data_IF_066927536921
#
_entry.id   IF_066927536921
#
_cell.length_a   1.000
_cell.length_b   1.000
_cell.length_c   1.000
_cell.angle_alpha   90.00
_cell.angle_beta   90.00
_cell.angle_gamma   90.00
#
_symmetry.space_group_name_H-M   'P 1'
#
loop_
_entity.id
_entity.type
_entity.pdbx_description
1 polymer ?
#
# COMPACT_ATOMS: atom_id res chain seq x y z
N UNK A 1 -12.61 -2.21 2.36
CA UNK A 1 -11.95 -1.37 3.53
C UNK A 1 -11.60 0.20 3.29
N UNK A 2 -11.32 0.59 4.61
CA UNK A 2 -10.68 2.06 4.51
C UNK A 2 -9.53 2.21 3.79
N UNK A 3 -8.85 3.03 3.34
CA UNK A 3 -8.01 3.57 2.37
C UNK A 3 -7.33 4.91 2.05
N UNK A 4 -6.46 5.27 1.97
CA UNK A 4 -5.93 6.86 1.63
C UNK A 4 -5.12 6.63 0.71
N UNK A 5 -5.95 7.74 -0.49
CA UNK A 5 -6.01 7.38 -2.06
C UNK A 5 -5.66 8.81 -2.80
N UNK A 6 -4.59 9.01 -3.69
CA UNK A 6 -4.49 10.00 -4.57
C UNK A 6 -4.47 9.84 -6.11
N UNK A 7 -5.14 10.92 -6.38
CA UNK A 7 -5.13 10.94 -8.29
C UNK A 7 -4.44 11.39 -8.73
N UNK A 8 -3.87 12.62 -8.25
CA UNK A 8 -2.93 13.61 -8.94
C UNK A 8 -1.45 13.73 -7.95
N UNK A 9 -0.44 14.30 -8.12
CA UNK A 9 0.79 14.48 -7.53
C UNK A 9 0.11 15.71 -6.84
N UNK A 10 0.70 15.99 -5.10
CA UNK A 10 0.97 17.02 -4.74
C UNK A 10 0.90 17.30 -3.20
N UNK A 11 0.69 18.36 -2.52
CA UNK A 11 1.13 18.18 -1.09
C UNK A 11 -0.19 17.25 -0.69
N UNK A 12 0.03 16.69 0.84
CA UNK A 12 -0.84 15.52 1.13
C UNK A 12 -2.32 16.22 1.23
N UNK A 13 -2.89 17.63 0.90
CA UNK A 13 -4.09 17.70 0.59
C UNK A 13 -4.85 17.49 -0.21
N UNK A 14 -3.84 16.16 -1.05
CA UNK A 14 -4.64 15.70 -2.64
C UNK A 14 -4.65 13.99 -1.52
N UNK A 15 -4.30 13.39 -0.97
CA UNK A 15 -4.87 12.36 0.05
C UNK A 15 -6.60 12.68 0.78
N UNK A 16 -7.14 11.65 0.30
CA UNK A 16 -8.73 10.96 0.57
C UNK A 16 -8.65 9.69 0.61
N UNK A 17 -9.04 9.80 2.35
CA UNK A 17 -9.65 8.86 2.70
C UNK A 17 -10.64 7.81 1.88
N UNK A 18 -11.00 6.99 1.34
CA UNK A 18 -12.32 6.31 0.57
C UNK A 18 -12.13 4.95 1.34
N UNK A 19 -13.67 4.47 1.35
CA UNK A 19 -13.90 2.68 1.22
C UNK A 19 -13.84 2.68 -0.26
N UNK A 20 -12.61 0.84 -0.40
CA UNK A 20 -12.38 0.65 -1.29
C UNK A 20 -13.01 -0.83 -1.01
N UNK A 21 -13.05 -1.74 -2.57
CA UNK A 21 -12.99 -2.95 -2.25
C UNK A 21 -11.71 -3.53 -1.64
N UNK A 22 -11.80 -4.68 -0.43
CA UNK A 22 -11.03 -5.59 -0.12
C UNK A 22 -10.15 -6.37 -0.93
N UNK A 23 -8.97 -6.64 -0.61
CA UNK A 23 -8.38 -7.28 -1.94
C UNK A 23 -8.38 -8.97 -1.37
N UNK A 24 -8.10 -9.17 -2.26
CA UNK A 24 -8.11 -11.05 -2.25
C UNK A 24 -6.89 -11.44 -2.50
N UNK A 25 -6.45 -12.67 -2.05
CA UNK A 25 -4.97 -12.96 -2.02
C UNK A 25 -4.75 -13.62 -3.12
N UNK A 26 -3.61 -13.47 -3.93
CA UNK A 26 -3.69 -14.53 -4.82
C UNK A 26 -2.97 -15.90 -4.33
N UNK A 27 -2.70 -16.38 -5.13
CA UNK A 27 -2.14 -18.09 -4.92
C UNK A 27 -0.92 -18.15 -3.62
N UNK A 28 -0.05 -17.02 -3.86
CA UNK A 28 1.04 -16.91 -3.41
C UNK A 28 1.61 -15.42 -2.40
N UNK A 29 0.41 -14.99 -2.12
CA UNK A 29 0.12 -14.15 -1.68
C UNK A 29 -0.23 -13.97 -0.11
N UNK A 30 -0.45 -13.11 1.06
CA UNK A 30 -0.77 -12.89 2.32
C UNK A 30 -1.71 -11.96 2.17
N UNK A 31 -3.07 -12.04 3.01
CA UNK A 31 -3.41 -10.57 2.90
C UNK A 31 -3.21 -10.43 4.53
N UNK A 32 -2.92 -9.27 4.74
CA UNK A 32 -2.76 -8.27 6.38
C UNK A 32 -3.96 -7.44 6.50
N UNK A 33 -4.17 -7.58 7.75
CA UNK A 33 -5.14 -6.55 8.27
C UNK A 33 -4.28 -5.55 9.14
N UNK A 34 -4.09 -4.32 8.70
CA UNK A 34 -2.92 -3.81 9.27
C UNK A 34 -3.52 -2.80 10.14
N UNK A 35 -2.33 -2.68 11.34
CA UNK A 35 -2.76 -1.91 12.50
C UNK A 35 -2.16 -0.64 12.63
N UNK A 36 -0.76 -0.94 12.12
CA UNK A 36 0.14 0.88 11.75
C UNK A 36 0.83 0.31 10.53
N UNK A 37 0.97 1.46 10.03
CA UNK A 37 2.20 1.48 8.86
C UNK A 37 2.87 3.43 9.46
N UNK A 38 4.13 3.06 8.74
CA UNK A 38 4.76 4.57 9.27
C UNK A 38 4.78 5.11 7.76
N UNK A 39 5.19 6.53 7.86
CA UNK A 39 5.49 7.04 6.81
C UNK A 39 7.15 7.47 6.77
N UNK A 40 7.31 7.15 5.32
CA UNK A 40 8.97 7.14 4.93
C UNK A 40 9.01 8.56 3.57
N UNK A 41 10.56 8.61 3.64
CA UNK A 41 10.97 9.43 2.50
C UNK A 41 10.52 8.99 0.81
N UNK A 42 9.86 7.36 0.35
CA UNK A 42 9.30 6.93 -0.15
C UNK A 42 8.12 7.56 -0.61
N UNK A 43 7.16 7.41 0.77
CA UNK A 43 5.61 7.90 0.07
C UNK A 43 5.74 9.02 0.31
N UNK A 44 6.82 10.59 0.77
CA UNK A 44 6.43 11.84 0.31
C UNK A 44 6.89 11.75 -1.20
N UNK A 45 8.19 11.63 -1.71
CA UNK A 45 8.19 11.43 -2.92
C UNK A 45 7.28 10.81 -4.35
N UNK A 46 6.90 9.97 -3.53
CA UNK A 46 5.72 9.28 -4.86
C UNK A 46 4.37 9.88 -4.88
N UNK A 47 4.16 10.50 -3.66
CA UNK A 47 2.54 11.51 -3.50
C UNK A 47 3.15 12.82 -4.40
N UNK A 48 4.49 13.41 -4.36
CA UNK A 48 4.62 14.29 -5.10
C UNK A 48 5.34 14.46 -6.66
N UNK A 49 5.81 12.90 -7.05
CA UNK A 49 6.08 12.43 -7.97
C UNK A 49 7.77 13.13 -8.05
N UNK A 50 8.20 13.11 -7.35
CA UNK A 50 9.56 13.82 -7.04
C UNK A 50 10.79 12.98 -6.87
N UNK A 51 11.84 12.48 -7.18
CA UNK A 51 12.47 13.62 -8.20
C UNK A 51 11.89 12.89 -9.54
N UNK A 52 11.88 13.41 -10.53
CA UNK A 52 10.97 13.78 -12.28
C UNK A 52 10.60 12.07 -12.62
N UNK A 53 11.79 11.67 -12.04
CA UNK A 53 12.16 9.56 -12.67
C UNK A 53 10.96 9.16 -12.06
N UNK A 54 10.48 9.37 -10.41
CA UNK A 54 9.24 8.74 -9.99
C UNK A 54 8.24 8.91 -11.15
N UNK A 55 8.25 9.54 -12.06
CA UNK A 55 7.01 9.94 -12.92
C UNK A 55 7.36 8.76 -14.35
N UNK A 56 8.48 8.92 -14.34
CA UNK A 56 8.56 7.75 -15.58
C UNK A 56 8.18 6.42 -15.47
N UNK A 57 8.46 6.24 -13.40
CA UNK A 57 8.57 4.93 -13.36
C UNK A 57 6.93 4.54 -12.72
N UNK A 58 6.22 5.54 -11.94
CA UNK A 58 5.14 5.34 -11.47
C UNK A 58 4.13 6.10 -11.67
N UNK A 59 4.43 6.49 -12.91
CA UNK A 59 2.81 7.39 -13.60
C UNK A 59 3.24 8.60 -14.07
N UNK A 60 3.36 8.98 -15.64
CA UNK A 60 4.05 10.27 -16.09
C UNK A 60 3.39 12.22 -15.69
N UNK A 61 2.07 11.65 -16.13
CA UNK A 61 0.70 12.40 -15.65
C UNK A 61 0.29 12.25 -14.40
N UNK A 62 -0.20 11.24 -13.61
CA UNK A 62 -0.74 11.13 -12.73
C UNK A 62 -0.12 9.67 -11.93
N UNK A 63 -0.08 9.58 -11.01
CA UNK A 63 0.12 8.35 -10.15
C UNK A 63 -0.53 7.13 -10.91
N UNK A 64 0.09 6.19 -11.00
CA UNK A 64 -0.43 4.37 -11.33
C UNK A 64 -0.77 4.07 -9.94
N UNK A 65 0.56 4.02 -8.99
CA UNK A 65 0.04 3.41 -7.45
C UNK A 65 -0.56 4.49 -6.85
N UNK A 66 -2.28 4.08 -6.05
CA UNK A 66 -2.95 5.51 -5.91
C UNK A 66 -3.28 5.30 -4.32
N UNK A 67 -2.45 4.21 -3.78
CA UNK A 67 -2.33 3.54 -2.55
C UNK A 67 -0.97 4.07 -2.11
N UNK A 68 -0.57 4.84 -1.41
CA UNK A 68 0.87 4.42 -0.38
C UNK A 68 1.16 4.02 0.95
N UNK A 69 2.62 3.72 1.19
CA UNK A 69 3.37 2.43 2.27
C UNK A 69 4.00 1.68 1.69
N UNK A 70 5.36 1.97 2.40
CA UNK A 70 6.18 0.84 2.36
C UNK A 70 6.34 -0.14 3.75
N UNK A 71 5.93 0.31 4.48
CA UNK A 71 6.30 -0.67 5.82
C UNK A 71 4.99 -0.93 6.71
N UNK A 72 4.50 -2.13 7.05
CA UNK A 72 3.26 -2.00 7.71
C UNK A 72 3.57 -3.13 9.45
N UNK A 73 2.75 -3.15 9.83
CA UNK A 73 2.77 -3.96 11.37
C UNK A 73 1.01 -4.01 11.49
N UNK A 74 0.79 -6.04 11.71
CA UNK A 74 -0.57 -6.07 11.72
C UNK A 74 -0.70 -7.61 11.71
N UNK A 75 -1.93 -7.85 11.42
CA UNK A 75 -2.24 -9.51 11.53
C UNK A 75 -2.41 -9.89 10.06
N UNK A 76 -2.04 -11.25 9.91
CA UNK A 76 -2.50 -12.20 9.10
C UNK A 76 -4.05 -12.58 8.90
N UNK A 77 -4.90 -11.78 8.15
CA UNK A 77 -6.38 -12.13 7.81
C UNK A 77 -6.66 -13.40 6.60
N UNK A 78 -6.19 -13.84 5.93
CA UNK A 78 -6.04 -14.54 4.60
C UNK A 78 -4.58 -14.66 4.36
N UNK A 79 -4.33 -16.29 3.61
CA UNK A 79 -3.80 -16.74 2.95
C UNK A 79 -3.56 -17.23 1.62
N UNK A 80 -2.93 -16.97 0.40
CA UNK A 80 -2.74 -17.83 -0.68
C UNK A 80 -2.57 -19.24 -0.58
N UNK A 81 -3.38 -19.98 -0.88
CA UNK A 81 -3.61 -21.64 -1.17
C UNK A 81 -1.75 -22.41 -1.34
N UNK A 82 -1.20 -21.83 -2.13
CA UNK A 82 0.27 -22.12 -1.87
C UNK A 82 0.96 -21.76 -0.86
N UNK A 83 0.80 -20.62 0.17
CA UNK A 83 1.66 -19.88 1.47
C UNK A 83 1.65 -21.19 2.10
N UNK A 84 2.76 -21.70 2.75
CA UNK A 84 3.30 -22.33 4.01
C UNK A 84 3.84 -21.93 5.01
N UNK A 85 4.23 -20.79 4.94
CA UNK A 85 4.73 -20.28 6.07
C UNK A 85 4.02 -19.56 7.10
N UNK A 86 2.96 -18.90 6.57
CA UNK A 86 2.05 -17.78 7.14
C UNK A 86 0.75 -18.77 7.56
N UNK A 87 0.11 -18.35 8.66
CA UNK A 87 -1.63 -18.80 8.68
C UNK A 87 -2.70 -17.50 9.19
N UNK A 88 -3.60 -17.45 8.83
CA UNK A 88 -4.53 -16.52 9.52
C UNK A 88 -4.63 -16.67 11.25
N UNK A 89 -4.49 -14.89 11.94
CA UNK A 89 -3.98 -15.00 13.09
C UNK A 89 -2.61 -15.01 13.80
N UNK A 90 -1.89 -15.21 12.63
CA UNK A 90 -0.12 -15.00 13.06
C UNK A 90 0.09 -13.02 12.68
N UNK A 91 1.06 -12.72 13.77
CA UNK A 91 1.36 -11.59 13.90
C UNK A 91 2.95 -10.97 13.02
N UNK A 92 2.63 -10.02 12.17
CA UNK A 92 3.48 -10.04 11.11
C UNK A 92 3.98 -7.97 10.97
N UNK A 93 5.46 -8.26 10.31
CA UNK A 93 5.62 -7.02 10.50
C UNK A 93 6.76 -7.05 9.06
N UNK A 94 6.88 -5.92 8.35
CA UNK A 94 7.72 -6.03 7.29
C UNK A 94 7.61 -4.09 6.62
N UNK A 95 8.75 -4.38 5.88
CA UNK A 95 8.87 -3.13 4.52
C UNK A 95 8.84 -4.22 3.24
#
# INVERSE_FOLDING_TARGET
>A
MKAILYTKYGPPDVLQLKEIEKPTPKENEVLIKVHAASINDWDWRLLQGTPFVNRLLYGLLKPKMQILGSDIAGRVEAVGRNVKQFQPGDEVFGD
#
